data_IF_225846641972
#
_entry.id   IF_225846641972
#
_cell.length_a   1.000
_cell.length_b   1.000
_cell.length_c   1.000
_cell.angle_alpha   90.00
_cell.angle_beta   90.00
_cell.angle_gamma   90.00
#
_symmetry.space_group_name_H-M   'P 1'
#
loop_
_entity.id
_entity.type
_entity.pdbx_description
1 polymer ?
#
# COMPACT_ATOMS: atom_id res chain seq x y z
N UNK A 1 -3.85 -2.26 14.19
CA UNK A 1 -3.17 -2.46 12.91
C UNK A 1 -2.13 -1.09 12.39
N UNK A 2 -0.89 -1.10 12.26
CA UNK A 2 -0.48 0.15 11.40
C UNK A 2 -0.04 -0.27 10.16
N UNK A 3 -0.33 0.27 9.45
CA UNK A 3 0.16 0.64 7.92
C UNK A 3 0.42 1.92 7.20
N UNK A 4 1.42 1.73 6.73
CA UNK A 4 2.39 3.10 6.00
C UNK A 4 3.41 2.73 4.77
N UNK A 5 3.61 3.42 3.62
CA UNK A 5 4.41 3.66 2.79
C UNK A 5 5.60 4.62 2.97
N UNK A 6 6.08 3.89 2.56
CA UNK A 6 7.41 5.47 2.12
C UNK A 6 8.10 4.82 0.59
N UNK A 7 8.61 6.26 0.18
CA UNK A 7 9.16 5.86 -1.29
C UNK A 7 8.65 4.55 -2.25
N UNK A 8 10.17 3.58 -1.58
CA UNK A 8 10.17 2.18 -1.95
C UNK A 8 9.48 1.09 -0.93
N UNK A 9 8.83 1.15 0.03
CA UNK A 9 8.64 0.47 0.77
C UNK A 9 7.31 0.18 1.12
N UNK A 10 6.97 -0.77 1.78
CA UNK A 10 5.62 -0.78 2.39
C UNK A 10 5.65 -1.29 3.65
N UNK A 11 5.53 -0.83 4.80
CA UNK A 11 5.25 -0.94 6.75
C UNK A 11 4.56 -1.77 6.48
N UNK A 12 3.91 -3.04 7.59
CA UNK A 12 2.70 -3.27 8.15
C UNK A 12 2.93 -3.99 9.33
N UNK A 13 2.03 -3.42 10.34
CA UNK A 13 2.44 -4.02 11.75
C UNK A 13 1.20 -4.44 12.16
N UNK A 14 1.13 -5.52 12.58
CA UNK A 14 -0.30 -5.76 13.16
C UNK A 14 0.27 -7.73 13.32
N UNK A 15 -0.80 -8.21 13.78
CA UNK A 15 -0.96 -9.71 13.50
C UNK A 15 -0.89 -10.07 12.68
N UNK A 16 0.07 -11.41 12.21
CA UNK A 16 0.63 -11.93 11.33
C UNK A 16 -1.13 -12.27 10.23
N UNK A 17 -1.62 -12.84 10.58
CA UNK A 17 -3.43 -13.13 10.16
C UNK A 17 -3.80 -12.33 9.54
N UNK A 18 -3.78 -10.83 9.88
CA UNK A 18 -3.96 -9.85 9.42
C UNK A 18 -3.12 -9.00 7.82
N UNK A 19 -2.19 -9.39 8.53
CA UNK A 19 -1.25 -8.98 7.29
C UNK A 19 -1.27 -10.03 6.10
N UNK A 20 -1.26 -11.20 6.47
CA UNK A 20 -1.72 -12.16 5.65
C UNK A 20 -2.94 -11.73 4.38
N UNK A 21 -4.13 -11.00 5.12
CA UNK A 21 -5.30 -10.75 4.47
C UNK A 21 -5.56 -9.89 3.74
N UNK A 22 -4.45 -9.08 4.22
CA UNK A 22 -4.31 -7.39 3.58
C UNK A 22 -3.55 -7.40 2.15
N UNK A 23 -2.10 -8.80 2.51
CA UNK A 23 -1.43 -9.31 1.05
C UNK A 23 -2.44 -9.90 -0.17
N UNK A 24 -3.27 -10.31 0.22
CA UNK A 24 -4.68 -10.87 -0.41
C UNK A 24 -4.79 -10.74 -1.38
N UNK A 25 -5.60 -9.29 -0.70
CA UNK A 25 -6.50 -8.39 -1.13
C UNK A 25 -5.67 -7.80 -1.91
N UNK A 26 -4.48 -7.51 -1.83
CA UNK A 26 -3.68 -6.17 -2.58
C UNK A 26 -3.61 -7.01 -4.00
N UNK A 27 -3.21 -8.20 -3.77
CA UNK A 27 -2.81 -9.29 -5.02
C UNK A 27 -3.99 -9.48 -5.95
N UNK A 28 -4.96 -9.30 -5.04
CA UNK A 28 -6.76 -9.21 -5.82
C UNK A 28 -6.68 -7.87 -6.96
N UNK A 29 -6.28 -6.87 -6.23
CA UNK A 29 -6.56 -5.71 -6.84
C UNK A 29 -5.36 -5.40 -7.87
N UNK A 30 -4.49 -6.02 -8.18
CA UNK A 30 -3.31 -5.57 -8.60
C UNK A 30 -3.27 -6.57 -9.65
N UNK A 31 -3.20 -6.81 -10.92
CA UNK A 31 -2.87 -7.97 -12.33
C UNK A 31 -2.49 -8.79 -11.74
N UNK A 32 -1.92 -10.07 -11.87
CA UNK A 32 -1.06 -11.06 -11.81
C UNK A 32 0.32 -11.09 -12.12
N UNK A 33 0.52 -10.31 -12.96
CA UNK A 33 1.83 -9.80 -13.56
C UNK A 33 2.68 -8.60 -13.24
N UNK A 34 1.58 -7.72 -12.82
CA UNK A 34 2.13 -6.53 -12.25
C UNK A 34 3.26 -6.46 -11.65
N UNK A 35 4.63 -6.00 -11.68
CA UNK A 35 6.20 -6.32 -10.99
C UNK A 35 5.71 -5.22 -9.41
N UNK A 36 6.07 -5.85 -8.75
CA UNK A 36 6.52 -5.40 -7.17
C UNK A 36 6.37 -4.09 -7.31
N UNK A 37 7.52 -3.23 -7.94
CA UNK A 37 8.47 -2.13 -7.96
C UNK A 37 7.20 -1.12 -9.04
N UNK A 38 6.68 -1.62 -9.74
CA UNK A 38 5.18 -0.89 -10.64
C UNK A 38 4.44 -0.37 -9.27
N UNK A 39 4.38 -1.13 -8.44
CA UNK A 39 3.04 -0.68 -7.32
C UNK A 39 3.68 0.05 -6.44
N UNK A 40 5.48 0.20 -6.08
CA UNK A 40 5.83 0.83 -5.14
C UNK A 40 6.31 2.06 -5.14
N UNK A 41 6.66 2.32 -7.05
CA UNK A 41 6.53 3.51 -7.76
C UNK A 41 5.21 4.48 -8.12
N UNK A 42 4.39 3.51 -8.03
CA UNK A 42 2.68 4.77 -8.12
C UNK A 42 2.13 5.68 -7.54
N UNK A 43 3.45 6.29 -6.28
CA UNK A 43 3.18 7.60 -5.59
C UNK A 43 3.44 9.10 -5.49
N UNK A 44 3.72 9.32 -7.05
CA UNK A 44 3.89 10.08 -8.14
C UNK A 44 2.72 10.99 -7.58
N UNK A 45 1.53 10.73 -7.72
CA UNK A 45 0.19 11.53 -7.48
C UNK A 45 -1.19 11.00 -6.90
N UNK A 46 -0.53 11.80 -5.79
CA UNK A 46 -1.36 11.50 -4.40
C UNK A 46 -1.35 12.26 -3.33
N UNK A 47 -0.35 13.65 -3.73
CA UNK A 47 -0.46 14.85 -3.36
C UNK A 47 -1.54 16.03 -3.36
N UNK A 48 -2.56 15.73 -3.30
CA UNK A 48 -4.25 16.13 -3.11
C UNK A 48 -5.03 16.02 -2.41
N UNK A 49 -4.89 16.57 -1.19
CA UNK A 49 -6.30 16.07 -0.14
C UNK A 49 -5.56 16.19 0.86
N UNK A 50 -4.63 16.28 1.72
CA UNK A 50 -4.85 16.69 3.06
C UNK A 50 -4.52 17.92 3.97
N UNK A 51 -5.45 18.73 2.77
CA UNK A 51 -5.05 19.76 3.44
C UNK A 51 -6.85 20.80 3.42
N UNK A 52 -7.67 19.72 4.26
CA UNK A 52 -8.67 19.97 5.40
C UNK A 52 -9.58 19.23 6.32
N UNK A 53 -8.68 20.04 7.49
CA UNK A 53 -9.45 19.83 8.45
C UNK A 53 -9.01 21.01 9.50
N UNK A 54 -9.82 22.18 9.52
CA UNK A 54 -9.97 23.02 10.55
C UNK A 54 -11.64 23.19 10.38
#
# INVERSE_FOLDING_TARGET
MKSYRTGNSFHMVGQAWQIKIMLKQWMKEVEPHTPLASILDGSKDNRINQDSVL
#
